data_IF_434924868362
#
_entry.id   IF_434924868362
#
_cell.length_a   1.000
_cell.length_b   1.000
_cell.length_c   1.000
_cell.angle_alpha   90.00
_cell.angle_beta   90.00
_cell.angle_gamma   90.00
#
_symmetry.space_group_name_H-M   'P 1'
#
loop_
_entity.id
_entity.type
_entity.pdbx_description
1 polymer ?
#
# COMPACT_ATOMS: atom_id res chain seq x y z
N UNK A 1 -44.84 64.58 -38.64
CA UNK A 1 -43.82 64.74 -37.28
C UNK A 1 -42.41 64.85 -37.68
N UNK A 2 -42.04 65.62 -38.40
CA UNK A 2 -40.61 66.48 -38.86
C UNK A 2 -39.20 64.99 -37.64
N UNK A 3 -38.59 64.47 -38.13
CA UNK A 3 -38.03 63.27 -37.39
C UNK A 3 -36.44 64.71 -37.03
N UNK A 4 -35.96 64.90 -36.09
CA UNK A 4 -35.37 66.27 -35.51
C UNK A 4 -33.64 66.14 -35.94
N UNK A 5 -32.91 66.38 -36.21
CA UNK A 5 -31.51 66.53 -36.66
C UNK A 5 -30.90 65.67 -36.32
N UNK A 6 -30.64 64.99 -34.92
CA UNK A 6 -29.95 64.01 -34.56
C UNK A 6 -30.69 62.37 -35.16
N UNK A 7 -32.09 62.54 -35.06
CA UNK A 7 -32.36 61.24 -35.90
C UNK A 7 -31.82 60.83 -37.04
N UNK A 8 -31.68 62.00 -38.16
CA UNK A 8 -31.11 62.13 -39.18
C UNK A 8 -29.78 61.62 -39.35
N UNK A 9 -28.51 62.42 -38.88
CA UNK A 9 -27.33 61.74 -38.56
C UNK A 9 -27.24 60.38 -37.41
N UNK A 10 -27.75 60.38 -36.66
CA UNK A 10 -27.90 58.96 -36.31
C UNK A 10 -28.11 57.26 -37.71
N UNK A 11 -28.80 57.91 -38.56
CA UNK A 11 -29.53 56.87 -39.26
C UNK A 11 -28.40 57.25 -40.50
N UNK A 12 -27.75 58.31 -41.03
CA UNK A 12 -26.90 57.83 -42.01
C UNK A 12 -25.17 57.27 -41.48
N UNK A 13 -25.27 57.38 -39.86
CA UNK A 13 -24.04 56.83 -39.44
C UNK A 13 -24.22 54.87 -39.78
N UNK A 14 -25.87 54.63 -39.11
CA UNK A 14 -25.86 53.41 -39.27
C UNK A 14 -26.07 52.63 -40.23
N UNK A 15 -26.28 53.61 -41.83
CA UNK A 15 -26.60 53.22 -42.72
C UNK A 15 -24.74 53.12 -43.49
N UNK A 16 -23.96 53.65 -42.84
CA UNK A 16 -22.58 53.63 -43.38
C UNK A 16 -21.39 52.75 -42.47
N UNK A 17 -22.29 52.10 -41.35
CA UNK A 17 -21.90 51.52 -40.68
C UNK A 17 -22.32 49.95 -40.90
N UNK A 18 -23.45 49.95 -41.36
CA UNK A 18 -24.06 48.58 -42.06
C UNK A 18 -23.52 48.09 -43.69
N UNK A 19 -22.49 49.15 -43.99
CA UNK A 19 -21.56 48.93 -45.19
C UNK A 19 -20.22 47.81 -45.11
N UNK A 20 -20.10 48.18 -43.54
CA UNK A 20 -18.73 47.68 -43.21
C UNK A 20 -18.62 46.40 -42.21
N UNK A 21 -17.66 45.96 -41.59
CA UNK A 21 -17.45 44.70 -41.20
C UNK A 21 -17.51 45.20 -39.75
N UNK A 22 -17.91 45.37 -38.92
CA UNK A 22 -17.78 45.52 -37.53
C UNK A 22 -17.21 44.62 -36.24
N UNK A 23 -16.29 45.88 -35.89
CA UNK A 23 -15.15 45.11 -34.78
C UNK A 23 -15.77 46.02 -33.52
N UNK A 24 -16.20 45.12 -32.70
CA UNK A 24 -16.76 45.94 -31.29
C UNK A 24 -15.59 45.56 -29.59
N UNK A 25 -15.07 46.81 -28.82
CA UNK A 25 -14.77 46.87 -28.42
C UNK A 25 -15.40 47.42 -26.90
N UNK A 26 -15.63 46.44 -25.97
CA UNK A 26 -16.35 46.98 -24.81
C UNK A 26 -15.51 47.43 -23.79
N UNK A 27 -15.43 48.56 -23.36
CA UNK A 27 -14.46 49.06 -22.23
C UNK A 27 -15.37 49.31 -20.45
N UNK A 28 -14.33 48.66 -19.82
CA UNK A 28 -15.09 48.47 -18.52
C UNK A 28 -14.29 48.92 -17.38
N UNK A 29 -14.85 49.78 -16.66
CA UNK A 29 -14.07 50.61 -15.38
C UNK A 29 -14.01 49.53 -14.20
N UNK A 30 -12.64 49.12 -13.60
CA UNK A 30 -12.95 48.52 -12.73
C UNK A 30 -12.86 48.72 -10.99
N UNK A 31 -12.78 50.24 -10.96
CA UNK A 31 -13.10 50.56 -9.84
C UNK A 31 -13.62 52.17 -10.12
N UNK A 32 -14.33 52.83 -9.01
CA UNK A 32 -14.60 53.82 -9.04
C UNK A 32 -13.84 55.50 -8.72
N UNK A 33 -12.82 54.63 -7.61
CA UNK A 33 -12.01 55.33 -6.91
C UNK A 33 -10.52 55.23 -8.11
N UNK A 34 -10.46 55.00 -9.29
CA UNK A 34 -8.99 55.32 -10.35
C UNK A 34 -7.91 54.70 -10.22
N UNK A 35 -7.85 53.75 -8.91
CA UNK A 35 -6.94 53.20 -8.69
C UNK A 35 -6.26 51.80 -9.21
N UNK A 36 -5.03 51.54 -9.54
CA UNK A 36 -4.76 50.08 -10.10
C UNK A 36 -4.83 48.85 -8.83
N UNK A 37 -5.19 48.15 -9.86
CA UNK A 37 -5.25 46.48 -9.09
C UNK A 37 -6.73 46.54 -7.55
N UNK A 38 -7.80 47.39 -7.85
CA UNK A 38 -8.59 47.36 -7.35
C UNK A 38 -9.81 47.03 -8.12
N UNK A 39 -10.66 46.12 -8.07
CA UNK A 39 -11.91 45.24 -8.39
C UNK A 39 -12.61 45.26 -7.80
N UNK A 40 -14.04 46.15 -8.70
CA UNK A 40 -15.28 46.28 -7.42
C UNK A 40 -15.82 45.65 -8.55
N UNK A 41 -16.53 44.32 -8.06
CA UNK A 41 -17.34 42.82 -8.38
C UNK A 41 -19.03 43.45 -8.69
N UNK A 42 -19.37 44.69 -7.81
CA UNK A 42 -20.94 44.84 -8.10
C UNK A 42 -21.35 45.74 -9.52
N UNK A 43 -20.28 46.67 -9.10
CA UNK A 43 -20.11 48.22 -10.49
C UNK A 43 -19.40 47.05 -11.87
N UNK A 44 -18.66 46.56 -11.50
CA UNK A 44 -18.12 45.46 -13.34
C UNK A 44 -19.34 44.21 -13.56
N UNK A 45 -20.18 43.83 -12.59
CA UNK A 45 -21.17 43.20 -13.21
C UNK A 45 -22.69 43.78 -13.63
N UNK A 46 -22.65 45.20 -12.82
CA UNK A 46 -23.80 45.98 -13.79
C UNK A 46 -23.13 46.78 -14.88
N UNK A 47 -22.14 46.83 -15.36
CA UNK A 47 -21.35 47.35 -16.49
C UNK A 47 -21.77 46.33 -17.74
N UNK A 48 -21.28 44.98 -17.00
CA UNK A 48 -21.56 43.61 -18.12
C UNK A 48 -23.03 43.52 -18.43
N UNK A 49 -23.72 44.11 -17.36
CA UNK A 49 -25.41 43.66 -17.88
C UNK A 49 -25.87 45.08 -18.74
N UNK A 50 -25.85 45.95 -17.98
CA UNK A 50 -25.86 47.18 -18.62
C UNK A 50 -25.01 47.18 -20.63
N UNK A 51 -24.44 46.40 -20.41
CA UNK A 51 -23.53 46.79 -21.99
C UNK A 51 -23.66 45.21 -22.53
N UNK A 52 -24.49 44.80 -22.13
CA UNK A 52 -24.78 43.62 -22.98
C UNK A 52 -24.45 42.56 -23.21
N UNK A 53 -22.73 42.66 -22.42
CA UNK A 53 -21.97 40.92 -22.82
C UNK A 53 -22.35 39.81 -21.90
N UNK A 54 -23.32 39.77 -21.07
CA UNK A 54 -23.87 39.00 -20.59
C UNK A 54 -24.89 38.13 -21.23
N UNK A 55 -25.60 38.85 -22.44
CA UNK A 55 -26.74 38.33 -23.07
C UNK A 55 -25.93 37.89 -24.27
N UNK A 56 -24.90 38.52 -24.88
CA UNK A 56 -23.99 38.13 -26.06
C UNK A 56 -23.51 36.80 -25.17
N UNK A 57 -23.01 36.43 -24.39
CA UNK A 57 -22.96 35.64 -23.72
C UNK A 57 -23.48 34.67 -23.69
N UNK A 58 -25.08 34.75 -23.01
CA UNK A 58 -26.28 33.92 -23.21
C UNK A 58 -26.74 33.08 -24.87
N UNK A 59 -26.51 34.55 -25.70
CA UNK A 59 -27.23 33.68 -26.92
C UNK A 59 -25.73 33.02 -27.43
N UNK A 60 -24.82 33.37 -27.31
CA UNK A 60 -23.35 32.31 -27.74
C UNK A 60 -23.52 31.05 -27.23
N UNK A 61 -23.93 30.90 -25.78
CA UNK A 61 -23.70 29.82 -25.07
C UNK A 61 -25.05 28.62 -25.41
N UNK A 62 -26.31 29.39 -26.13
CA UNK A 62 -27.58 28.76 -26.55
C UNK A 62 -27.39 27.86 -27.78
N UNK A 63 -26.03 28.96 -28.54
CA UNK A 63 -25.43 27.64 -29.73
C UNK A 63 -24.52 26.66 -29.58
N UNK A 64 -23.41 26.84 -30.08
CA UNK A 64 -21.71 25.78 -29.96
C UNK A 64 -21.01 26.96 -29.32
N UNK A 65 -21.18 27.14 -28.39
CA UNK A 65 -19.65 27.95 -27.56
C UNK A 65 -18.51 27.42 -27.87
N UNK A 66 -18.23 25.93 -28.24
CA UNK A 66 -16.89 25.28 -27.92
C UNK A 66 -17.11 24.78 -29.71
N UNK A 67 -15.55 25.30 -30.13
CA UNK A 67 -15.66 25.36 -31.33
C UNK A 67 -14.03 24.80 -32.17
N UNK A 68 -13.78 23.49 -32.50
CA UNK A 68 -11.92 23.19 -32.23
C UNK A 68 -12.27 22.63 -34.02
N UNK A 69 -11.15 22.46 -34.11
CA UNK A 69 -10.36 21.74 -35.21
C UNK A 69 -10.81 20.38 -35.15
N UNK A 70 -10.66 19.55 -36.39
CA UNK A 70 -11.09 18.17 -36.21
C UNK A 70 -9.51 17.43 -35.94
N UNK A 71 -8.10 18.35 -35.73
CA UNK A 71 -7.37 17.43 -35.93
C UNK A 71 -6.40 17.92 -33.97
N UNK A 72 -7.04 18.98 -33.84
CA UNK A 72 -6.88 19.56 -32.31
C UNK A 72 -7.75 18.51 -31.48
N UNK A 73 -9.16 18.30 -31.72
CA UNK A 73 -10.36 17.22 -31.35
C UNK A 73 -9.78 15.76 -31.21
N UNK A 74 -9.34 15.54 -32.23
CA UNK A 74 -9.22 13.91 -32.53
C UNK A 74 -7.42 13.66 -31.37
N UNK A 75 -6.82 14.71 -31.52
CA UNK A 75 -5.83 14.23 -31.10
C UNK A 75 -5.79 14.51 -29.46
N UNK A 76 -6.86 15.40 -28.76
CA UNK A 76 -6.71 15.51 -27.60
C UNK A 76 -7.77 14.23 -26.99
N UNK A 77 -8.52 13.99 -27.95
CA UNK A 77 -9.39 12.80 -27.35
C UNK A 77 -9.38 11.27 -27.76
N UNK A 78 -8.05 11.00 -28.80
CA UNK A 78 -8.47 9.93 -29.56
C UNK A 78 -8.27 8.61 -27.78
N UNK A 79 -7.84 9.22 -26.65
CA UNK A 79 -7.61 8.15 -26.12
C UNK A 79 -9.03 7.31 -25.45
N UNK A 80 -10.27 8.00 -25.48
CA UNK A 80 -11.32 7.74 -25.61
C UNK A 80 -11.70 6.36 -26.28
N UNK A 81 -10.86 6.42 -27.36
CA UNK A 81 -11.92 5.42 -28.67
C UNK A 81 -10.84 5.13 -29.59
N UNK A 82 -9.44 4.18 -28.82
CA UNK A 82 -7.88 3.64 -29.38
C UNK A 82 -8.40 2.68 -30.63
N UNK A 83 -9.95 2.36 -30.73
CA UNK A 83 -9.46 1.40 -31.49
C UNK A 83 -10.12 1.83 -33.41
N UNK A 84 -10.37 3.48 -33.21
CA UNK A 84 -11.04 4.18 -34.59
C UNK A 84 -9.39 4.75 -34.81
N UNK A 85 -9.22 3.84 -35.90
CA UNK A 85 -7.97 4.21 -36.82
C UNK A 85 -8.61 4.97 -38.39
N UNK A 86 -8.71 5.49 -38.29
CA UNK A 86 -8.94 6.77 -39.78
C UNK A 86 -8.56 7.38 -40.08
N UNK A 87 -7.97 7.55 -41.42
CA UNK A 87 -7.11 8.77 -41.76
C UNK A 87 -8.30 10.20 -41.99
N UNK A 88 -9.33 9.97 -42.10
CA UNK A 88 -10.36 10.94 -41.72
C UNK A 88 -10.51 11.44 -40.58
N UNK A 89 -9.89 12.67 -40.10
CA UNK A 89 -9.60 13.76 -38.79
C UNK A 89 -11.59 13.60 -38.59
N UNK A 90 -12.67 14.15 -39.64
CA UNK A 90 -14.35 14.28 -39.62
C UNK A 90 -14.84 13.28 -39.30
N UNK A 91 -14.36 11.93 -39.87
CA UNK A 91 -14.97 10.52 -39.08
C UNK A 91 -14.32 9.76 -38.06
N UNK A 92 -13.30 10.19 -37.49
CA UNK A 92 -12.95 9.98 -36.21
C UNK A 92 -13.79 10.62 -34.94
N UNK A 93 -13.60 11.69 -35.16
CA UNK A 93 -14.24 13.01 -34.27
C UNK A 93 -15.80 12.33 -34.25
N UNK A 94 -16.31 11.96 -35.06
CA UNK A 94 -17.76 11.72 -35.45
C UNK A 94 -18.12 10.83 -34.30
N UNK A 95 -17.09 9.75 -34.88
CA UNK A 95 -17.12 8.07 -33.98
C UNK A 95 -16.95 8.44 -32.36
N UNK A 96 -15.71 9.11 -32.46
CA UNK A 96 -15.55 9.29 -30.83
C UNK A 96 -16.74 9.88 -30.23
N UNK A 97 -17.33 10.58 -30.74
CA UNK A 97 -18.46 11.59 -29.63
C UNK A 97 -19.84 10.35 -30.07
N UNK A 98 -19.91 9.86 -30.49
CA UNK A 98 -20.53 8.70 -30.45
C UNK A 98 -20.42 7.42 -29.47
N UNK A 99 -19.04 7.24 -29.76
CA UNK A 99 -18.74 6.78 -28.80
C UNK A 99 -18.54 7.09 -27.04
N UNK A 100 -18.47 8.01 -27.36
CA UNK A 100 -18.20 9.02 -25.78
C UNK A 100 -19.91 9.46 -25.34
N UNK A 101 -20.84 8.68 -26.01
CA UNK A 101 -22.45 8.97 -26.36
C UNK A 101 -22.85 10.49 -25.90
N UNK A 102 -22.25 11.75 -26.09
CA UNK A 102 -22.54 13.31 -26.22
C UNK A 102 -23.50 13.01 -27.49
N UNK A 103 -24.64 14.37 -27.41
CA UNK A 103 -25.85 14.44 -27.66
C UNK A 103 -25.91 15.66 -28.66
N UNK A 104 -24.82 16.83 -27.64
CA UNK A 104 -24.94 17.88 -27.88
C UNK A 104 -23.60 17.84 -28.95
N UNK A 105 -23.49 18.05 -30.19
CA UNK A 105 -22.61 18.20 -31.20
C UNK A 105 -23.08 18.20 -32.61
N UNK A 106 -22.14 19.18 -33.33
CA UNK A 106 -21.75 18.94 -34.82
C UNK A 106 -20.99 19.14 -35.20
N UNK A 107 -21.29 18.30 -36.81
CA UNK A 107 -19.96 18.65 -37.29
C UNK A 107 -20.43 19.01 -38.92
N UNK A 108 -19.05 20.04 -38.61
CA UNK A 108 -19.09 21.53 -40.23
C UNK A 108 -17.73 21.07 -41.01
N UNK A 109 -17.85 22.38 -41.98
CA UNK A 109 -16.70 21.64 -42.66
C UNK A 109 -15.12 21.24 -42.24
N UNK A 110 -14.79 22.25 -41.05
CA UNK A 110 -13.44 22.28 -40.94
C UNK A 110 -13.65 22.00 -39.45
N UNK A 111 -14.37 21.56 -38.40
CA UNK A 111 -14.44 22.15 -36.91
C UNK A 111 -15.64 21.57 -36.49
N UNK A 112 -15.43 20.86 -35.20
CA UNK A 112 -16.31 20.08 -34.53
C UNK A 112 -16.77 20.92 -33.41
N UNK A 113 -18.38 21.64 -33.21
CA UNK A 113 -19.22 22.46 -32.77
C UNK A 113 -20.06 21.39 -31.85
N UNK A 114 -19.20 21.95 -30.63
CA UNK A 114 -19.28 21.22 -29.48
C UNK A 114 -20.72 22.36 -27.90
N UNK A 115 -21.91 22.16 -27.97
CA UNK A 115 -22.69 22.52 -26.66
C UNK A 115 -22.15 22.76 -25.75
N UNK A 116 -22.73 23.89 -24.65
CA UNK A 116 -21.98 24.23 -23.80
C UNK A 116 -22.22 22.68 -22.81
N UNK A 117 -21.42 22.63 -21.66
CA UNK A 117 -21.44 21.34 -20.79
C UNK A 117 -20.77 20.19 -21.48
N UNK A 118 -21.10 20.23 -22.16
CA UNK A 118 -20.57 18.77 -22.96
C UNK A 118 -19.25 18.48 -22.69
N UNK A 119 -18.39 19.59 -23.16
CA UNK A 119 -17.00 19.71 -23.10
C UNK A 119 -16.53 19.12 -21.55
N UNK A 120 -17.04 19.94 -20.44
CA UNK A 120 -17.09 19.43 -18.94
C UNK A 120 -17.29 18.18 -18.70
N UNK A 121 -18.13 17.05 -19.33
CA UNK A 121 -18.29 15.90 -19.77
C UNK A 121 -17.24 15.02 -20.28
N UNK A 122 -16.41 15.43 -21.18
CA UNK A 122 -15.57 14.61 -21.95
C UNK A 122 -14.37 14.86 -21.18
N UNK A 123 -13.89 15.91 -20.95
CA UNK A 123 -12.64 15.96 -20.09
C UNK A 123 -12.85 15.24 -19.03
N UNK A 124 -13.40 15.00 -17.42
CA UNK A 124 -13.39 14.44 -16.75
C UNK A 124 -13.39 12.79 -17.65
N UNK A 125 -13.98 12.22 -18.51
CA UNK A 125 -14.33 11.28 -18.30
C UNK A 125 -12.73 11.10 -19.43
N UNK A 126 -12.22 11.23 -20.13
CA UNK A 126 -10.81 11.37 -20.36
C UNK A 126 -9.46 11.19 -19.76
N UNK A 127 -9.65 12.13 -18.35
CA UNK A 127 -9.14 11.78 -17.19
C UNK A 127 -9.22 10.66 -16.18
N UNK A 128 -10.47 9.68 -16.36
CA UNK A 128 -10.84 8.84 -15.92
C UNK A 128 -10.03 7.80 -16.50
N UNK A 129 -10.28 7.66 -18.27
CA UNK A 129 -9.28 6.39 -18.66
C UNK A 129 -7.79 6.71 -18.67
N UNK A 130 -6.98 8.02 -18.37
CA UNK A 130 -6.09 8.14 -18.43
C UNK A 130 -5.41 7.52 -16.93
N UNK A 131 -6.36 7.73 -15.95
CA UNK A 131 -5.97 7.40 -15.02
C UNK A 131 -6.11 5.80 -14.37
N UNK A 132 -7.29 4.92 -15.49
CA UNK A 132 -7.04 3.72 -14.98
C UNK A 132 -5.66 3.18 -16.05
N UNK A 133 -5.38 3.39 -16.98
CA UNK A 133 -4.19 3.13 -17.85
C UNK A 133 -3.38 3.35 -16.86
N UNK A 134 -2.95 4.40 -16.57
CA UNK A 134 -1.63 4.91 -15.55
C UNK A 134 -1.69 3.75 -14.18
N UNK A 135 -2.50 3.54 -13.53
CA UNK A 135 -2.88 2.65 -12.48
C UNK A 135 -2.71 0.93 -13.49
N UNK A 136 -2.84 0.95 -14.13
CA UNK A 136 -2.04 -0.65 -14.58
C UNK A 136 -1.06 -0.53 -15.16
N UNK A 137 -0.35 0.69 -15.85
CA UNK A 137 1.07 0.79 -15.91
C UNK A 137 2.14 0.73 -14.64
N UNK A 138 1.23 1.35 -13.73
CA UNK A 138 2.05 1.22 -12.53
C UNK A 138 2.09 -0.02 -11.43
N UNK A 139 0.81 -1.09 -11.60
CA UNK A 139 0.42 -2.10 -11.24
C UNK A 139 1.58 -3.17 -11.89
N UNK A 140 1.83 -2.99 -13.12
CA UNK A 140 2.79 -4.36 -13.70
C UNK A 140 4.09 -3.55 -13.41
N UNK A 141 4.76 -1.91 -13.30
CA UNK A 141 5.69 -1.63 -12.75
C UNK A 141 6.30 -2.14 -11.26
N UNK A 142 5.42 -2.11 -10.51
CA UNK A 142 5.36 -2.18 -8.95
C UNK A 142 5.68 -3.83 -8.91
N UNK A 143 4.68 -4.43 -9.54
CA UNK A 143 5.12 -6.27 -9.49
C UNK A 143 6.00 -6.76 -10.03
N UNK A 144 6.78 -6.23 -11.29
CA UNK A 144 8.30 -6.15 -12.29
C UNK A 144 9.08 -5.77 -10.71
N UNK A 145 8.85 -4.70 -10.45
CA UNK A 145 10.29 -4.40 -9.16
C UNK A 145 10.04 -4.77 -7.95
N UNK A 146 8.97 -5.31 -7.35
CA UNK A 146 8.80 -6.48 -6.32
C UNK A 146 9.24 -7.87 -6.75
N UNK A 147 8.80 -8.33 -7.64
CA UNK A 147 9.15 -9.38 -8.08
C UNK A 147 10.79 -9.75 -8.07
N UNK A 148 11.74 -8.73 -8.38
CA UNK A 148 12.93 -8.78 -8.91
C UNK A 148 14.04 -8.65 -7.35
N UNK A 149 13.18 -7.95 -6.45
CA UNK A 149 13.81 -7.74 -5.03
C UNK A 149 13.24 -9.40 -4.45
N UNK A 150 12.40 -9.64 -4.65
CA UNK A 150 11.76 -10.92 -4.27
C UNK A 150 13.06 -12.23 -4.38
N UNK A 151 12.82 -12.56 -5.89
CA UNK A 151 14.00 -13.47 -6.18
C UNK A 151 15.30 -12.93 -5.73
N UNK A 152 15.89 -12.18 -5.44
CA UNK A 152 17.00 -11.69 -4.78
C UNK A 152 17.33 -11.75 -3.50
N UNK A 153 16.02 -11.69 -2.89
CA UNK A 153 16.06 -12.25 -1.18
C UNK A 153 15.98 -13.77 -1.59
N UNK A 154 14.92 -13.83 -2.12
CA UNK A 154 14.95 -15.76 -1.85
C UNK A 154 16.31 -16.35 -2.32
N UNK A 155 17.23 -15.63 -2.99
CA UNK A 155 18.32 -16.62 -3.44
C UNK A 155 19.20 -16.34 -2.51
N UNK A 156 19.65 -15.36 -1.65
CA UNK A 156 20.21 -15.09 -0.71
C UNK A 156 19.42 -16.10 0.89
N UNK A 157 18.42 -16.56 1.16
CA UNK A 157 17.95 -16.73 2.06
C UNK A 157 17.66 -18.49 1.85
N UNK A 158 18.00 -18.69 0.61
CA UNK A 158 17.54 -20.21 0.28
C UNK A 158 19.19 -21.33 0.72
N UNK A 159 20.52 -21.08 0.80
CA UNK A 159 21.51 -21.63 0.90
C UNK A 159 21.42 -21.23 3.06
N UNK A 160 21.31 -19.94 3.34
CA UNK A 160 21.73 -19.46 4.58
C UNK A 160 20.69 -20.12 5.31
N UNK A 161 19.00 -20.83 4.82
CA UNK A 161 18.55 -21.84 5.40
C UNK A 161 18.93 -23.23 5.72
N UNK A 162 19.57 -23.67 4.58
CA UNK A 162 20.08 -25.10 4.30
C UNK A 162 21.55 -25.35 5.57
N UNK A 163 22.27 -24.51 5.17
CA UNK A 163 23.24 -24.16 6.38
C UNK A 163 22.61 -24.54 7.71
N UNK A 164 22.11 -23.36 7.80
CA UNK A 164 21.48 -23.48 9.68
C UNK A 164 20.65 -24.53 9.75
N UNK A 165 19.65 -25.33 9.04
CA UNK A 165 19.18 -26.64 9.36
C UNK A 165 20.23 -27.74 9.36
N UNK A 166 21.49 -27.81 8.51
CA UNK A 166 22.56 -28.67 9.02
C UNK A 166 22.97 -28.38 9.94
N UNK A 167 23.51 -27.38 10.15
CA UNK A 167 24.44 -27.14 11.37
C UNK A 167 23.70 -27.66 13.05
N UNK A 168 22.31 -27.77 12.52
CA UNK A 168 21.33 -28.02 13.72
C UNK A 168 20.88 -29.26 13.60
N UNK A 169 21.07 -30.37 12.58
CA UNK A 169 21.49 -31.31 13.22
C UNK A 169 22.84 -31.96 13.02
N UNK A 170 23.87 -31.45 12.87
CA UNK A 170 24.81 -32.02 13.00
C UNK A 170 25.25 -31.46 14.59
N UNK A 171 24.98 -30.58 15.06
CA UNK A 171 24.79 -30.46 16.53
C UNK A 171 24.35 -31.55 17.60
N UNK A 172 22.95 -32.28 17.07
CA UNK A 172 22.19 -32.81 17.78
C UNK A 172 23.01 -34.52 17.42
N UNK A 173 23.76 -34.71 16.71
CA UNK A 173 24.11 -35.83 16.11
C UNK A 173 25.37 -35.83 17.34
N UNK A 174 26.13 -34.57 17.29
CA UNK A 174 27.47 -34.49 18.11
C UNK A 174 27.03 -34.76 19.52
N UNK A 175 25.98 -34.22 20.18
CA UNK A 175 25.47 -34.49 21.43
C UNK A 175 25.35 -35.76 21.59
N UNK A 176 24.29 -36.55 20.53
CA UNK A 176 24.44 -38.01 20.69
C UNK A 176 25.42 -38.70 20.40
N UNK A 177 26.36 -38.53 20.01
CA UNK A 177 27.56 -39.34 20.29
C UNK A 177 28.63 -39.18 21.82
N UNK A 178 28.61 -38.01 21.95
CA UNK A 178 29.45 -37.96 23.75
C UNK A 178 28.62 -38.58 24.32
N UNK A 179 26.82 -38.23 24.21
CA UNK A 179 25.79 -39.26 25.61
C UNK A 179 26.71 -40.89 25.52
N UNK A 180 27.01 -40.95 24.09
CA UNK A 180 26.81 -42.37 23.94
C UNK A 180 28.30 -42.80 24.21
N UNK A 181 28.92 -42.38 24.17
CA UNK A 181 30.67 -42.23 24.71
C UNK A 181 30.76 -42.49 26.09
N UNK A 182 30.13 -41.40 26.77
CA UNK A 182 29.69 -41.76 28.12
C UNK A 182 28.80 -42.76 28.88
N UNK A 183 27.78 -43.63 28.04
CA UNK A 183 27.35 -44.18 28.81
C UNK A 183 28.26 -46.14 29.09
N UNK A 184 28.90 -45.72 27.27
CA UNK A 184 29.84 -47.16 27.17
C UNK A 184 30.84 -46.97 28.23
N UNK A 185 31.22 -45.89 28.82
CA UNK A 185 32.71 -45.79 29.95
C UNK A 185 31.88 -45.64 30.83
N UNK A 186 30.77 -45.40 31.33
CA UNK A 186 29.94 -45.55 32.57
C UNK A 186 29.51 -47.12 32.37
N UNK A 187 28.64 -47.94 31.72
CA UNK A 187 28.79 -49.31 31.70
C UNK A 187 30.25 -50.14 31.56
N UNK A 188 30.93 -49.89 30.95
CA UNK A 188 32.52 -50.48 31.19
C UNK A 188 33.37 -50.33 33.04
N UNK A 189 33.15 -48.78 33.30
CA UNK A 189 33.41 -48.75 34.85
C UNK A 189 32.32 -49.59 36.17
N UNK A 190 30.93 -49.77 35.94
CA UNK A 190 30.15 -50.68 36.09
C UNK A 190 30.55 -52.06 36.23
N UNK A 191 30.86 -52.45 35.00
CA UNK A 191 31.60 -53.99 35.04
C UNK A 191 32.70 -54.03 35.80
N UNK A 192 34.04 -53.49 35.63
CA UNK A 192 35.25 -53.33 36.42
C UNK A 192 34.78 -53.77 38.10
N UNK A 193 34.00 -52.68 38.37
CA UNK A 193 33.34 -53.11 39.58
C UNK A 193 32.51 -53.67 40.09
N UNK A 194 31.93 -54.78 39.48
CA UNK A 194 30.88 -55.69 39.99
C UNK A 194 32.04 -57.12 40.06
N UNK A 195 33.05 -56.98 38.79
CA UNK A 195 34.09 -57.98 38.43
C UNK A 195 35.32 -58.12 40.04
N UNK A 196 35.15 -56.83 40.43
CA UNK A 196 36.35 -56.69 41.58
C UNK A 196 35.19 -56.67 42.96
N UNK A 197 34.05 -56.67 42.95
CA UNK A 197 32.93 -57.30 44.12
C UNK A 197 32.91 -58.53 43.83
N UNK A 198 32.52 -59.26 43.04
CA UNK A 198 32.62 -60.91 42.55
C UNK A 198 33.69 -61.24 43.09
N UNK A 199 34.86 -61.14 42.71
CA UNK A 199 36.12 -61.48 43.29
C UNK A 199 36.94 -61.77 44.37
N UNK A 200 36.12 -60.41 45.18
CA UNK A 200 36.18 -59.73 46.51
C UNK A 200 35.29 -60.96 47.53
N UNK A 201 34.33 -61.01 47.24
CA UNK A 201 33.26 -62.10 48.04
C UNK A 201 33.45 -63.19 48.44
N UNK A 202 34.21 -63.88 47.75
CA UNK A 202 34.82 -65.33 48.03
C UNK A 202 36.04 -65.29 49.47
N UNK A 203 37.19 -64.01 49.03
CA UNK A 203 37.84 -63.66 50.38
C UNK A 203 37.19 -63.26 51.45
N UNK A 204 35.74 -62.69 51.23
CA UNK A 204 35.15 -62.00 52.54
C UNK A 204 34.61 -62.73 53.02
N UNK A 205 33.90 -63.85 52.47
CA UNK A 205 33.01 -65.25 52.70
C UNK A 205 34.70 -66.21 53.52
N UNK A 206 35.27 -66.23 52.81
CA UNK A 206 36.59 -66.89 53.97
C UNK A 206 37.15 -66.59 55.13
N UNK A 207 37.17 -65.06 55.16
CA UNK A 207 37.42 -64.83 56.05
C UNK A 207 36.39 -64.82 57.31
N UNK A 208 35.24 -64.98 56.41
CA UNK A 208 33.80 -64.87 57.39
C UNK A 208 34.14 -66.17 58.55
N UNK A 209 34.58 -67.19 57.63
CA UNK A 209 33.99 -68.72 58.22
C UNK A 209 35.53 -69.37 59.00
N UNK A 210 36.50 -68.48 58.41
CA UNK A 210 38.05 -68.31 59.04
C UNK A 210 38.01 -67.31 60.48
N UNK A 211 36.82 -66.79 60.70
CA UNK A 211 36.39 -66.01 62.03
C UNK A 211 36.49 -66.67 63.08
N UNK A 212 37.31 -66.74 64.15
CA UNK A 212 37.17 -68.18 65.23
C UNK A 212 35.82 -67.61 66.14
N UNK A 213 34.95 -68.95 66.35
CA UNK A 213 33.69 -68.77 67.43
C UNK A 213 34.02 -68.33 68.51
N UNK A 214 34.02 -66.98 68.08
CA UNK A 214 34.08 -66.27 69.76
C UNK A 214 33.09 -66.29 70.38
N UNK A 215 33.08 -67.62 71.64
CA UNK A 215 31.73 -67.78 71.95
C UNK A 215 31.92 -66.49 73.28
N UNK A 216 30.66 -65.75 72.71
CA UNK A 216 30.37 -64.36 73.38
C UNK A 216 29.50 -65.08 74.36
N UNK A 217 30.33 -65.52 75.60
CA UNK A 217 29.47 -65.67 76.50
C UNK A 217 28.63 -64.32 76.68
N UNK A 218 27.80 -64.69 76.63
CA UNK A 218 26.77 -63.43 77.36
C UNK A 218 26.68 -63.85 78.79
N UNK A 219 27.38 -63.16 80.15
CA UNK A 219 27.43 -63.15 81.37
C UNK A 219 26.28 -61.99 81.82
N UNK A 220 25.32 -62.81 81.59
CA UNK A 220 24.38 -62.62 82.89
C UNK A 220 24.80 -62.13 83.91
N UNK A 221 24.98 -60.99 84.23
CA UNK A 221 25.35 -60.28 85.46
C UNK A 221 23.84 -60.16 85.93
N UNK A 222 23.21 -60.85 86.78
CA UNK A 222 22.14 -60.79 87.89
C UNK A 222 22.52 -59.66 88.87
N UNK A 223 23.08 -58.46 89.04
CA UNK A 223 23.23 -57.91 89.80
C UNK A 223 21.85 -57.44 90.63
N UNK A 224 21.77 -58.28 91.51
CA UNK A 224 20.46 -57.78 93.06
C UNK A 224 21.40 -56.46 93.55
N UNK A 225 20.83 -55.89 94.22
CA UNK A 225 20.54 -54.10 94.60
C UNK A 225 20.35 -53.45 93.59
N UNK A 226 19.83 -52.55 93.57
CA UNK A 226 18.54 -52.36 94.42
C UNK A 226 18.07 -50.97 93.77
N UNK A 227 16.38 -50.81 94.49
CA UNK A 227 15.81 -49.60 94.30
C UNK A 227 16.01 -48.19 93.40
N UNK A 228 15.87 -47.37 92.65
CA UNK A 228 14.89 -46.74 92.09
C UNK A 228 14.32 -46.33 91.14
N UNK A 229 12.98 -45.88 90.93
CA UNK A 229 12.25 -45.00 90.58
C UNK A 229 12.32 -44.10 89.61
N UNK A 230 11.56 -42.97 88.48
CA UNK A 230 11.49 -42.12 87.82
C UNK A 230 11.98 -41.78 86.82
N UNK A 231 10.76 -41.60 85.95
CA UNK A 231 10.70 -40.77 84.36
C UNK A 231 11.55 -39.84 83.52
N UNK A 232 10.92 -40.10 82.80
CA UNK A 232 10.35 -39.14 81.12
C UNK A 232 11.69 -39.09 80.45
N UNK A 233 11.31 -38.19 79.57
CA UNK A 233 11.64 -36.98 78.58
C UNK A 233 12.04 -37.58 76.95
N UNK A 234 11.61 -37.26 76.20
CA UNK A 234 11.78 -37.13 75.11
C UNK A 234 12.51 -36.46 74.24
N UNK A 235 12.96 -36.85 72.75
CA UNK A 235 13.16 -35.37 71.72
C UNK A 235 13.94 -35.32 70.75
N UNK A 236 14.00 -35.26 69.83
CA UNK A 236 14.88 -34.67 68.61
C UNK A 236 16.30 -35.00 68.02
N UNK A 237 16.15 -34.87 66.76
CA UNK A 237 15.89 -35.38 65.51
C UNK A 237 17.16 -34.64 64.49
N UNK A 238 16.90 -35.13 63.57
CA UNK A 238 17.31 -34.69 62.14
C UNK A 238 18.54 -34.07 61.78
N UNK A 239 19.59 -34.09 61.38
CA UNK A 239 19.72 -33.12 59.95
C UNK A 239 19.54 -33.75 58.77
#
# INVERSE_FOLDING_TARGET
MAKGPHNQQLQSLLETLSHTEPHYVRCVKPNSLLKPDIFENQNILQQLRCGGVMEAIRISTTGFPTRKPYHEFVERFKILALDIRSTNDIKCSKMLLEKAGQKGYQIGKTKVFVRAGQMAELDPYRNEVLGRSATKIRAKYLSHSNNKKFILLRRSTMPTQTIVRAMKTYGALYCSIIRMQASIRGMAASNIQINRKLAGAPLMAQARNSAPELDVKVVICDVNLGETQIESGSDYHLK
#
